data_IF_049366063432
#
_entry.id   IF_049366063432
#
_cell.length_a   1.000
_cell.length_b   1.000
_cell.length_c   1.000
_cell.angle_alpha   90.00
_cell.angle_beta   90.00
_cell.angle_gamma   90.00
#
_symmetry.space_group_name_H-M   'P 1'
#
loop_
_entity.id
_entity.type
_entity.pdbx_description
1 polymer ?
#
# COMPACT_ATOMS: atom_id res chain seq x y z
N UNK A 1 9.45 44.39 -6.34
CA UNK A 1 9.77 42.67 -5.08
C UNK A 1 9.55 41.65 -5.58
N UNK A 2 10.81 41.18 -5.45
CA UNK A 2 10.78 39.54 -6.05
C UNK A 2 10.39 38.61 -5.26
N UNK A 3 8.70 37.79 -6.08
CA UNK A 3 8.13 37.49 -5.33
C UNK A 3 9.35 35.86 -4.29
N UNK A 4 9.20 35.63 -3.43
CA UNK A 4 9.27 34.58 -2.84
C UNK A 4 9.34 33.28 -3.44
N UNK A 5 10.09 32.33 -3.73
CA UNK A 5 9.44 30.94 -3.83
C UNK A 5 8.72 29.65 -2.95
N UNK A 6 7.95 28.82 -3.54
CA UNK A 6 7.10 28.62 -2.63
C UNK A 6 7.59 26.77 -2.72
N UNK A 7 7.97 26.54 -1.55
CA UNK A 7 8.00 24.76 -1.09
C UNK A 7 6.55 24.22 -1.24
N UNK A 8 6.58 23.10 -2.16
CA UNK A 8 5.75 21.97 -1.64
C UNK A 8 6.30 20.70 -1.59
N UNK A 9 5.21 19.86 -0.68
CA UNK A 9 5.72 18.53 -0.23
C UNK A 9 4.48 18.15 -0.04
N UNK A 10 4.57 16.96 -0.87
CA UNK A 10 3.75 15.88 -1.11
C UNK A 10 4.06 14.59 0.49
N UNK A 11 3.25 14.12 0.77
CA UNK A 11 3.08 13.25 2.08
C UNK A 11 2.46 12.15 1.20
N UNK A 12 3.12 10.77 1.13
CA UNK A 12 2.05 9.69 1.04
C UNK A 12 1.96 8.97 1.99
N UNK A 13 1.00 8.62 2.56
CA UNK A 13 0.70 7.91 3.87
C UNK A 13 0.52 6.60 3.47
N UNK A 14 0.70 5.37 3.34
CA UNK A 14 0.22 4.17 2.47
C UNK A 14 -0.01 3.58 4.18
N UNK A 15 -0.71 2.03 3.46
CA UNK A 15 -1.03 1.05 4.61
C UNK A 15 0.29 0.27 4.15
N UNK A 16 0.95 0.10 3.23
CA UNK A 16 2.38 -0.48 3.20
C UNK A 16 3.46 -0.03 3.05
N UNK A 17 3.53 1.07 2.34
CA UNK A 17 4.55 1.80 2.40
C UNK A 17 4.60 3.68 2.14
N UNK A 18 4.99 4.20 2.63
CA UNK A 18 5.10 5.69 2.79
C UNK A 18 5.91 6.38 2.29
N UNK A 19 5.79 7.53 1.18
CA UNK A 19 6.42 8.20 0.45
C UNK A 19 6.56 9.97 1.00
N UNK A 20 7.63 10.39 -0.23
CA UNK A 20 7.83 12.25 0.51
C UNK A 20 8.18 12.84 -1.15
N UNK A 21 7.42 13.23 -1.31
CA UNK A 21 7.82 14.50 -2.84
C UNK A 21 7.80 15.63 -2.87
N UNK A 22 8.03 16.77 -3.42
CA UNK A 22 7.96 18.05 -3.15
C UNK A 22 8.68 18.92 -4.81
N UNK A 23 8.33 20.28 -4.69
CA UNK A 23 8.33 21.14 -5.56
C UNK A 23 9.11 22.16 -5.11
N UNK A 24 9.84 23.12 -5.62
CA UNK A 24 10.21 24.41 -5.39
C UNK A 24 9.52 25.15 -6.67
N UNK A 25 8.75 26.29 -6.14
CA UNK A 25 7.68 26.96 -6.84
C UNK A 25 8.85 28.68 -7.38
N UNK A 26 9.38 28.62 -8.18
CA UNK A 26 9.85 29.91 -8.25
C UNK A 26 8.64 31.02 -9.16
N UNK A 27 8.27 32.23 -9.04
CA UNK A 27 7.45 33.00 -9.73
C UNK A 27 7.95 33.88 -10.56
N UNK A 28 7.88 33.41 -11.69
CA UNK A 28 8.59 33.87 -13.51
C UNK A 28 8.85 32.89 -14.20
N UNK A 29 8.65 31.51 -13.80
CA UNK A 29 9.21 30.53 -14.86
C UNK A 29 7.78 29.18 -14.68
N UNK A 30 7.17 29.15 -15.75
CA UNK A 30 6.40 28.60 -15.94
C UNK A 30 7.01 27.38 -16.73
N UNK A 31 6.80 26.01 -16.39
CA UNK A 31 7.45 24.78 -16.79
C UNK A 31 8.41 24.14 -16.46
N UNK A 32 8.81 24.66 -14.77
CA UNK A 32 9.88 23.43 -14.79
C UNK A 32 9.05 21.84 -13.76
N UNK A 33 9.47 21.05 -14.49
CA UNK A 33 9.09 19.56 -13.86
C UNK A 33 8.52 19.22 -12.40
N UNK A 34 7.90 18.62 -11.98
CA UNK A 34 8.18 17.67 -10.67
C UNK A 34 9.11 16.82 -10.38
N UNK A 35 10.15 16.93 -10.14
CA UNK A 35 10.97 15.82 -9.59
C UNK A 35 10.89 15.49 -8.23
N UNK A 36 10.91 13.94 -8.52
CA UNK A 36 10.03 13.06 -7.25
C UNK A 36 11.84 13.57 -6.47
N UNK A 37 11.41 13.50 -5.14
CA UNK A 37 12.13 13.48 -3.46
C UNK A 37 12.75 12.43 -3.90
N UNK A 38 13.38 11.38 -4.44
CA UNK A 38 14.25 10.27 -3.79
C UNK A 38 14.22 10.56 -2.24
N UNK A 39 14.13 9.42 -1.09
CA UNK A 39 14.30 9.87 -0.16
C UNK A 39 15.92 9.35 0.43
N UNK A 40 16.56 10.51 0.23
CA UNK A 40 17.57 10.45 0.50
C UNK A 40 18.06 9.99 1.72
N UNK A 41 18.58 8.64 2.07
CA UNK A 41 19.37 8.34 3.33
C UNK A 41 20.94 8.66 2.96
N UNK A 42 21.26 9.36 3.81
CA UNK A 42 22.50 9.43 4.51
C UNK A 42 23.06 7.64 4.48
N UNK A 43 24.32 8.04 2.80
CA UNK A 43 24.66 6.78 2.22
C UNK A 43 24.00 5.70 1.07
N UNK A 44 24.08 6.82 0.23
CA UNK A 44 24.44 5.83 -1.03
C UNK A 44 23.37 5.66 -1.89
N UNK A 45 22.51 6.17 -2.64
CA UNK A 45 21.31 5.40 -3.86
C UNK A 45 19.97 4.92 -3.27
N UNK A 46 19.40 5.88 -3.00
CA UNK A 46 17.75 5.06 -3.25
C UNK A 46 16.72 6.06 -3.74
N UNK A 47 15.97 6.28 -4.74
CA UNK A 47 15.32 6.44 -5.33
C UNK A 47 13.84 5.78 -4.68
N UNK A 48 12.98 6.09 -3.89
CA UNK A 48 12.07 4.82 -3.17
C UNK A 48 11.18 4.93 -2.18
N UNK A 49 9.82 4.26 -1.91
CA UNK A 49 9.00 4.55 -0.43
C UNK A 49 9.54 3.16 0.00
N UNK A 50 9.32 3.94 1.81
CA UNK A 50 9.98 3.23 3.07
C UNK A 50 8.46 2.47 3.78
N UNK A 51 8.60 1.31 3.88
CA UNK A 51 7.85 0.42 4.81
C UNK A 51 6.80 1.22 5.79
N UNK A 52 5.65 0.99 5.64
CA UNK A 52 4.98 1.86 6.90
C UNK A 52 4.79 1.06 8.03
N UNK A 53 5.77 0.86 9.00
CA UNK A 53 6.29 -0.33 9.85
C UNK A 53 6.54 0.37 11.04
N UNK A 54 6.14 0.16 12.22
CA UNK A 54 6.96 0.61 13.38
C UNK A 54 7.25 -0.55 14.16
N UNK A 55 8.87 -0.62 14.71
CA UNK A 55 9.07 -1.74 15.26
C UNK A 55 8.92 -1.34 16.83
N UNK A 56 8.47 -1.88 17.78
CA UNK A 56 7.91 -1.61 19.49
C UNK A 56 9.47 -2.09 20.00
N UNK A 57 9.99 -1.55 21.08
CA UNK A 57 10.42 -2.08 21.64
C UNK A 57 11.82 -1.55 22.53
N UNK A 58 12.62 -1.55 22.82
CA UNK A 58 13.81 -0.82 23.80
C UNK A 58 13.80 0.57 23.41
N UNK A 59 14.05 0.42 21.56
CA UNK A 59 13.47 2.09 21.56
C UNK A 59 13.16 1.82 20.09
N UNK A 60 12.00 2.79 19.72
CA UNK A 60 11.24 2.24 18.56
C UNK A 60 11.90 2.87 17.44
N UNK A 61 11.26 1.92 16.44
CA UNK A 61 12.01 2.43 15.40
C UNK A 61 10.62 2.27 14.20
N UNK A 62 11.28 2.49 12.90
CA UNK A 62 10.25 2.44 11.70
C UNK A 62 11.30 2.55 10.67
N UNK A 63 9.93 1.97 9.47
CA UNK A 63 10.55 1.67 8.21
C UNK A 63 11.45 0.53 8.05
N UNK A 64 12.61 1.18 7.42
CA UNK A 64 13.86 0.34 7.32
C UNK A 64 14.86 0.31 8.05
N UNK A 65 14.26 0.98 9.70
CA UNK A 65 15.22 1.03 10.91
C UNK A 65 14.88 -0.36 11.81
N UNK A 66 13.34 -1.19 11.31
CA UNK A 66 12.81 -2.28 11.90
C UNK A 66 13.74 -3.45 12.04
N UNK A 67 14.21 -3.54 13.07
CA UNK A 67 14.98 -5.04 13.33
C UNK A 67 13.91 -5.79 13.56
N UNK A 68 14.75 -7.41 13.50
CA UNK A 68 13.80 -8.69 14.09
C UNK A 68 14.25 -9.13 15.24
N UNK A 69 14.56 -7.96 16.15
CA UNK A 69 14.17 -7.90 17.49
C UNK A 69 13.27 -7.41 18.16
N UNK A 70 12.30 -6.26 16.97
CA UNK A 70 11.36 -5.63 17.32
C UNK A 70 10.11 -6.22 17.45
N UNK A 71 9.05 -5.95 17.93
CA UNK A 71 7.74 -6.50 18.01
C UNK A 71 7.37 -5.65 16.48
N UNK A 72 7.22 -6.24 15.10
CA UNK A 72 6.49 -5.58 14.03
C UNK A 72 5.17 -5.06 14.32
N UNK A 73 4.90 -3.54 14.16
CA UNK A 73 3.20 -3.42 14.03
C UNK A 73 3.54 -2.88 12.39
N UNK A 74 2.54 -3.88 11.62
CA UNK A 74 2.13 -3.57 10.05
C UNK A 74 0.63 -3.30 10.20
N UNK A 75 0.66 -2.15 9.33
CA UNK A 75 -1.12 -1.65 8.51
C UNK A 75 -1.37 -0.27 9.38
N UNK A 76 -0.53 -0.02 10.15
CA UNK A 76 -0.56 1.43 10.78
C UNK A 76 -1.75 2.30 10.50
N UNK A 77 -1.97 2.71 9.12
CA UNK A 77 -2.62 2.88 8.62
C UNK A 77 -4.41 2.78 8.77
N UNK A 78 -4.48 1.30 8.63
CA UNK A 78 -5.66 0.65 8.91
C UNK A 78 -6.25 1.27 10.47
N UNK A 79 -5.45 1.31 11.61
CA UNK A 79 -5.88 1.04 12.89
C UNK A 79 -6.48 2.69 13.06
N UNK A 80 -6.07 3.45 11.87
CA UNK A 80 -7.11 5.08 11.82
C UNK A 80 -8.23 5.27 11.64
N UNK A 81 -8.59 3.98 10.67
CA UNK A 81 -9.70 3.62 10.14
C UNK A 81 -11.17 3.31 10.72
N UNK A 82 -12.19 3.67 10.61
CA UNK A 82 -13.63 2.93 11.75
C UNK A 82 -13.58 1.59 10.98
N UNK A 83 -13.65 0.77 12.35
CA UNK A 83 -13.77 -0.81 11.92
C UNK A 83 -14.87 -1.42 10.80
N UNK A 84 -15.98 -0.67 11.19
CA UNK A 84 -17.06 -0.82 10.10
C UNK A 84 -16.78 -0.91 8.72
N UNK A 85 -15.52 0.43 8.09
CA UNK A 85 -15.51 0.77 6.94
C UNK A 85 -14.64 -1.05 6.38
N UNK A 86 -13.92 -1.26 7.19
CA UNK A 86 -12.78 -2.86 6.82
C UNK A 86 -13.59 -3.64 6.35
N UNK A 87 -13.10 -4.30 4.84
CA UNK A 87 -13.99 -5.64 4.39
C UNK A 87 -13.95 -6.72 6.04
N UNK A 88 -15.19 -7.61 6.41
CA UNK A 88 -14.89 -8.92 6.53
C UNK A 88 -13.93 -9.43 6.99
N UNK A 89 -13.47 -9.88 7.78
CA UNK A 89 -12.15 -10.89 8.09
C UNK A 89 -12.82 -12.20 7.58
N UNK A 90 -11.92 -12.74 6.17
CA UNK A 90 -11.42 -14.04 5.59
C UNK A 90 -11.25 -15.33 7.21
N UNK A 91 -12.68 -15.61 7.90
CA UNK A 91 -12.34 -16.98 8.64
C UNK A 91 -11.18 -18.13 8.29
N UNK A 92 -10.24 -17.84 9.07
CA UNK A 92 -9.09 -18.62 8.51
C UNK A 92 -9.42 -20.02 9.08
N UNK A 93 -9.23 -21.59 8.36
CA UNK A 93 -9.61 -22.76 9.02
C UNK A 93 -9.26 -22.68 10.55
N UNK A 94 -8.39 -21.87 11.07
CA UNK A 94 -7.92 -22.16 12.70
C UNK A 94 -8.56 -21.70 13.74
N UNK A 95 -9.39 -20.50 13.08
CA UNK A 95 -10.37 -19.97 14.19
C UNK A 95 -9.36 -18.91 15.07
N UNK A 96 -8.27 -18.49 14.31
CA UNK A 96 -7.48 -17.19 14.60
C UNK A 96 -8.02 -16.32 14.06
N UNK A 97 -8.21 -15.05 13.99
CA UNK A 97 -7.71 -13.80 13.54
C UNK A 97 -7.08 -13.77 12.35
N UNK A 98 -7.77 -12.98 10.81
CA UNK A 98 -6.70 -13.05 9.85
C UNK A 98 -5.84 -12.41 9.86
N UNK A 99 -4.79 -11.63 8.80
CA UNK A 99 -3.50 -11.05 8.58
C UNK A 99 -3.79 -9.90 9.41
N UNK A 100 -5.02 -9.00 8.58
CA UNK A 100 -5.50 -7.82 8.78
C UNK A 100 -5.51 -7.37 10.39
N UNK A 101 -6.57 -7.89 11.37
CA UNK A 101 -7.24 -8.66 11.96
C UNK A 101 -6.20 -8.64 13.39
N UNK A 102 -5.04 -9.83 13.36
CA UNK A 102 -4.29 -9.90 13.85
C UNK A 102 -2.93 -8.18 14.04
N UNK A 103 -2.97 -8.19 13.26
CA UNK A 103 -2.22 -6.96 12.74
C UNK A 103 -3.15 -5.39 13.63
N UNK A 104 -4.41 -5.29 13.46
CA UNK A 104 -4.84 -4.12 14.44
C UNK A 104 -4.85 -4.54 15.83
N UNK A 105 -5.70 -6.07 16.21
CA UNK A 105 -4.91 -6.52 17.96
C UNK A 105 -3.95 -6.31 18.47
N UNK A 106 -2.80 -6.78 17.43
CA UNK A 106 -1.65 -6.53 18.21
C UNK A 106 -1.24 -4.91 18.42
N UNK A 107 -1.53 -4.00 17.71
CA UNK A 107 -1.56 -2.74 17.59
C UNK A 107 -2.31 -2.17 18.54
N UNK A 108 -3.98 -2.69 18.98
CA UNK A 108 -4.23 -1.96 20.30
C UNK A 108 -4.25 -2.54 21.54
N UNK A 109 -3.41 -3.84 21.35
CA UNK A 109 -2.64 -4.12 22.36
C UNK A 109 -1.16 -3.33 23.04
N UNK A 110 -0.88 -3.15 22.06
CA UNK A 110 0.42 -2.38 22.26
C UNK A 110 0.13 -0.85 22.94
N UNK A 111 -0.50 -0.27 21.76
CA UNK A 111 -1.02 1.62 21.71
C UNK A 111 -1.53 1.61 23.11
N UNK A 112 -2.30 0.80 23.45
CA UNK A 112 -3.43 1.04 24.63
C UNK A 112 -2.21 1.48 25.91
N UNK A 113 -0.73 0.83 25.73
CA UNK A 113 -0.13 1.10 26.76
C UNK A 113 0.98 2.14 26.70
N UNK A 114 1.19 2.30 25.27
CA UNK A 114 2.64 3.58 24.37
C UNK A 114 2.05 4.30 23.96
N UNK A 115 0.81 4.58 23.29
CA UNK A 115 0.85 5.69 22.24
C UNK A 115 1.15 5.45 20.69
N UNK A 116 1.39 4.69 20.35
CA UNK A 116 2.44 4.19 19.09
C UNK A 116 1.67 4.20 17.70
N UNK A 117 0.13 4.87 17.51
CA UNK A 117 -0.55 5.28 16.69
C UNK A 117 -0.25 6.87 16.70
N UNK A 118 -0.04 7.65 18.02
CA UNK A 118 0.38 9.11 17.93
C UNK A 118 1.66 8.78 17.62
N UNK A 119 2.85 8.21 17.93
CA UNK A 119 4.57 8.37 18.49
C UNK A 119 4.63 7.73 16.40
N UNK A 120 3.44 6.86 16.04
CA UNK A 120 3.83 6.54 14.00
C UNK A 120 3.81 8.10 13.47
N UNK A 121 2.55 9.10 13.95
CA UNK A 121 2.27 9.77 13.18
C UNK A 121 3.38 11.21 13.30
N UNK A 122 4.03 11.23 14.90
CA UNK A 122 5.40 11.95 15.25
C UNK A 122 6.36 11.38 14.22
N UNK A 123 6.69 10.67 14.46
CA UNK A 123 7.88 10.11 13.71
C UNK A 123 7.93 10.41 12.31
N UNK A 124 6.65 9.77 11.71
CA UNK A 124 6.37 10.35 10.28
C UNK A 124 6.88 12.19 9.62
N UNK A 125 6.22 12.44 10.90
CA UNK A 125 6.26 14.20 11.06
C UNK A 125 7.85 14.40 11.08
N UNK A 126 8.65 13.59 12.33
CA UNK A 126 9.96 14.35 11.99
C UNK A 126 10.72 13.68 10.72
N UNK A 127 10.33 12.66 10.44
CA UNK A 127 11.29 12.13 9.34
C UNK A 127 10.93 13.19 8.15
N UNK A 128 9.86 13.34 8.11
CA UNK A 128 9.53 14.42 6.83
C UNK A 128 10.18 15.75 6.82
N UNK A 129 10.47 15.83 8.54
CA UNK A 129 11.38 17.60 8.80
C UNK A 129 12.84 17.15 8.39
N UNK A 130 13.10 15.82 8.99
CA UNK A 130 14.51 15.75 8.57
C UNK A 130 14.71 16.01 7.28
N UNK A 131 13.99 14.52 6.25
CA UNK A 131 14.38 15.27 4.92
C UNK A 131 14.24 16.29 4.37
N UNK A 132 13.63 17.70 4.90
CA UNK A 132 13.67 18.69 4.43
C UNK A 132 14.71 19.30 4.75
N UNK A 133 15.40 19.30 6.13
CA UNK A 133 16.58 19.93 6.19
C UNK A 133 17.74 19.47 5.79
N UNK A 134 17.81 17.71 5.60
CA UNK A 134 18.59 16.98 4.62
C UNK A 134 18.93 17.86 3.47
N UNK A 135 17.88 17.36 2.54
CA UNK A 135 17.69 17.98 1.03
C UNK A 135 17.90 19.84 0.74
N UNK A 136 18.96 20.57 2.14
CA UNK A 136 19.13 21.85 1.71
C UNK A 136 18.19 23.06 1.29
N UNK A 137 16.91 22.74 1.28
CA UNK A 137 16.16 23.06 0.67
C UNK A 137 15.68 24.48 1.78
N UNK A 138 15.97 24.51 3.16
CA UNK A 138 16.03 25.30 4.41
C UNK A 138 17.13 26.68 3.77
N UNK A 139 18.07 25.99 3.44
CA UNK A 139 19.09 26.95 3.27
C UNK A 139 19.03 28.69 2.61
N UNK A 140 17.61 28.46 2.20
CA UNK A 140 16.86 29.89 1.80
C UNK A 140 16.26 30.73 2.80
N UNK A 141 16.89 29.79 3.79
CA UNK A 141 15.80 31.04 4.80
C UNK A 141 14.71 31.38 5.10
N UNK A 142 13.61 30.28 5.67
CA UNK A 142 12.73 30.07 6.66
C UNK A 142 11.85 29.32 7.08
N UNK A 143 10.99 29.73 8.20
CA UNK A 143 10.41 28.77 8.98
C UNK A 143 9.06 28.17 7.89
N UNK A 144 8.74 26.63 8.20
CA UNK A 144 8.07 25.67 7.49
C UNK A 144 6.53 25.60 7.98
N UNK A 145 5.46 26.48 6.87
CA UNK A 145 4.15 26.43 7.49
C UNK A 145 3.49 27.08 5.48
N UNK A 146 2.72 25.36 5.16
CA UNK A 146 1.25 25.28 5.33
C UNK A 146 1.31 23.84 4.38
N UNK A 147 0.75 23.38 4.94
CA UNK A 147 0.38 21.69 4.38
C UNK A 147 -0.56 21.69 3.54
N UNK A 148 -1.12 21.81 2.06
CA UNK A 148 -2.12 21.88 1.35
C UNK A 148 -2.26 20.88 0.77
N UNK A 149 -2.73 19.64 1.06
CA UNK A 149 -3.12 18.31 0.62
C UNK A 149 -3.73 19.06 -1.03
N UNK A 150 -2.68 18.49 -1.85
CA UNK A 150 -2.54 18.27 -3.41
C UNK A 150 -2.64 16.89 -3.73
N UNK A 151 -3.75 16.51 -4.43
CA UNK A 151 -4.37 15.08 -4.82
C UNK A 151 -3.22 14.90 -6.29
N UNK A 152 -2.15 14.16 -6.42
CA UNK A 152 -1.21 13.59 -7.14
C UNK A 152 -1.89 13.07 -8.60
N UNK A 153 -1.63 14.05 -9.51
CA UNK A 153 -1.54 13.37 -10.98
C UNK A 153 -1.13 14.54 -12.10
N UNK A 154 -0.54 14.13 -12.69
CA UNK A 154 0.34 14.71 -14.32
C UNK A 154 -0.46 13.60 -14.93
N UNK A 155 -0.74 14.43 -15.80
CA UNK A 155 -1.64 14.22 -16.96
C UNK A 155 -0.85 13.74 -18.36
N UNK A 156 -1.24 12.15 -18.62
CA UNK A 156 -0.46 11.69 -19.92
C UNK A 156 -1.06 12.05 -21.07
N UNK A 157 -0.76 12.26 -22.11
CA UNK A 157 -1.06 12.85 -23.56
C UNK A 157 -2.66 12.77 -23.86
N UNK A 158 -3.70 14.13 -23.14
CA UNK A 158 -4.74 14.26 -23.16
C UNK A 158 -5.22 15.58 -24.00
N UNK A 159 -6.44 15.86 -24.89
CA UNK A 159 -6.47 16.87 -25.48
C UNK A 159 -7.53 17.45 -24.45
N UNK A 160 -7.58 19.17 -24.66
CA UNK A 160 -8.73 19.84 -23.81
C UNK A 160 -10.03 19.02 -23.98
N UNK A 161 -10.83 18.99 -22.90
CA UNK A 161 -11.81 18.37 -23.02
C UNK A 161 -12.02 16.84 -22.93
N UNK A 162 -10.80 15.47 -22.76
CA UNK A 162 -11.07 14.40 -22.24
C UNK A 162 -11.00 14.53 -20.59
N UNK A 163 -11.51 13.45 -20.12
CA UNK A 163 -11.77 12.72 -18.50
C UNK A 163 -10.78 11.79 -18.76
N UNK A 164 -9.68 11.14 -17.50
CA UNK A 164 -9.26 10.51 -17.41
C UNK A 164 -9.63 9.96 -15.98
N UNK A 165 -9.40 8.66 -15.72
CA UNK A 165 -9.84 7.98 -14.56
C UNK A 165 -8.19 7.80 -14.55
N UNK A 166 -7.78 7.68 -12.96
CA UNK A 166 -7.02 7.22 -12.55
C UNK A 166 -7.23 6.27 -11.50
N UNK A 167 -6.94 5.04 -11.52
CA UNK A 167 -6.70 4.13 -10.70
C UNK A 167 -5.27 3.84 -9.92
N UNK A 168 -5.62 4.33 -8.47
CA UNK A 168 -4.41 3.69 -7.75
C UNK A 168 -4.76 2.57 -7.21
N UNK A 169 -3.85 1.22 -7.11
CA UNK A 169 -4.18 0.27 -6.55
C UNK A 169 -2.96 -0.06 -5.76
N UNK A 170 -3.32 0.42 -4.64
CA UNK A 170 -1.46 0.66 -3.29
C UNK A 170 -1.78 -0.79 -2.58
N UNK A 171 -1.33 -0.63 -1.71
CA UNK A 171 -0.94 -1.88 -0.98
C UNK A 171 -2.12 -2.38 0.12
N UNK A 172 -2.89 -1.37 0.59
CA UNK A 172 -4.18 -1.73 1.22
C UNK A 172 -5.31 -1.05 0.68
N UNK A 173 -5.59 0.54 -0.10
CA UNK A 173 -6.50 0.98 -0.90
C UNK A 173 -6.13 0.75 -2.34
N UNK A 174 -7.47 0.76 -2.78
CA UNK A 174 -7.76 1.37 -4.39
C UNK A 174 -8.55 2.62 -4.34
N UNK A 175 -8.02 3.95 -5.04
CA UNK A 175 -8.09 4.68 -4.86
C UNK A 175 -8.64 5.19 -6.18
N UNK A 176 -9.68 5.76 -6.75
CA UNK A 176 -10.03 5.82 -8.19
C UNK A 176 -10.30 7.87 -7.88
N UNK A 177 -9.92 8.06 -8.87
CA UNK A 177 -10.29 9.81 -8.70
C UNK A 177 -10.48 9.96 -11.10
N UNK A 178 -11.48 11.19 -11.09
CA UNK A 178 -11.98 10.84 -12.33
C UNK A 178 -11.38 12.55 -12.06
N UNK A 179 -10.55 13.39 -13.70
CA UNK A 179 -10.46 14.60 -13.88
C UNK A 179 -10.64 14.53 -15.69
N UNK A 180 -11.33 16.08 -15.77
CA UNK A 180 -11.70 16.37 -16.95
C UNK A 180 -10.65 17.94 -17.27
N UNK A 181 -10.24 17.54 -18.37
CA UNK A 181 -9.05 18.59 -19.00
C UNK A 181 -9.86 20.04 -18.84
N UNK A 182 -9.53 20.88 -18.16
CA UNK A 182 -9.83 21.80 -18.81
C UNK A 182 -9.23 23.07 -19.80
N UNK A 183 -7.44 23.30 -19.89
CA UNK A 183 -7.11 23.90 -20.27
C UNK A 183 -5.09 23.24 -20.55
N UNK A 184 -4.62 23.61 -21.85
CA UNK A 184 -3.48 22.71 -21.55
C UNK A 184 -2.61 24.26 -20.85
N UNK A 185 -2.74 25.67 -21.02
CA UNK A 185 -2.09 26.61 -21.17
C UNK A 185 -2.86 27.92 -20.11
N UNK A 186 -2.55 27.90 -18.70
CA UNK A 186 -2.45 27.43 -17.87
C UNK A 186 -3.22 25.84 -17.75
N UNK A 187 -2.61 24.65 -17.29
CA UNK A 187 -3.02 23.36 -17.12
C UNK A 187 -4.27 23.72 -15.83
N UNK A 188 -5.09 23.34 -16.40
CA UNK A 188 -6.70 23.52 -15.53
C UNK A 188 -7.11 21.78 -15.76
N UNK A 189 -6.83 21.27 -14.23
CA UNK A 189 -7.49 20.09 -14.34
C UNK A 189 -8.97 20.28 -13.43
N UNK A 190 -10.44 20.20 -13.68
CA UNK A 190 -11.31 20.07 -12.83
C UNK A 190 -11.73 18.31 -12.26
N UNK A 191 -11.97 17.82 -10.90
CA UNK A 191 -12.52 16.73 -11.14
C UNK A 191 -14.16 16.50 -11.13
N UNK A 192 -14.28 15.16 -12.22
CA UNK A 192 -15.31 15.26 -12.40
C UNK A 192 -16.20 14.64 -11.91
N UNK A 193 -16.00 13.88 -10.64
CA UNK A 193 -16.97 13.32 -9.76
C UNK A 193 -16.60 12.97 -8.53
N UNK A 194 -16.97 12.96 -7.65
CA UNK A 194 -16.12 12.44 -5.91
C UNK A 194 -15.10 11.37 -6.55
N UNK A 195 -14.27 11.68 -6.16
CA UNK A 195 -12.69 10.40 -5.76
C UNK A 195 -13.22 9.41 -4.70
N UNK A 196 -13.27 8.07 -4.70
CA UNK A 196 -13.57 7.12 -4.47
C UNK A 196 -12.73 6.23 -3.58
N UNK A 197 -12.30 5.81 -2.70
CA UNK A 197 -11.40 4.78 -2.13
C UNK A 197 -11.98 3.45 -1.20
N UNK A 198 -11.43 2.52 -1.63
CA UNK A 198 -11.79 1.35 -1.02
C UNK A 198 -10.95 0.47 -0.77
N UNK A 199 -11.06 -0.49 0.77
CA UNK A 199 -10.22 -1.37 0.97
C UNK A 199 -10.21 -2.59 0.21
N UNK A 200 -9.51 -2.12 -0.60
CA UNK A 200 -9.44 -3.97 -1.51
C UNK A 200 -7.74 -3.94 -2.33
N UNK A 201 -6.73 -3.19 -1.59
CA UNK A 201 -5.54 -2.98 -2.18
C UNK A 201 -4.76 -4.45 -1.65
N UNK A 202 -3.55 -4.57 -2.07
CA UNK A 202 -2.47 -5.28 -2.09
C UNK A 202 -2.25 -6.80 -0.70
N UNK A 203 -2.53 -6.34 0.70
CA UNK A 203 -3.09 -6.73 1.64
C UNK A 203 -4.21 -7.67 2.07
N UNK A 204 -5.04 -7.37 1.31
CA UNK A 204 -6.46 -8.48 1.10
C UNK A 204 -6.37 -9.55 0.36
N UNK A 205 -5.03 -9.08 -0.74
CA UNK A 205 -5.15 -10.42 -1.57
C UNK A 205 -3.94 -11.48 -0.72
N UNK A 206 -2.77 -11.06 0.19
CA UNK A 206 -2.30 -11.67 0.84
C UNK A 206 -3.04 -12.27 1.97
N UNK A 207 -4.01 -11.39 2.79
CA UNK A 207 -5.03 -12.30 3.69
C UNK A 207 -5.08 -13.48 2.68
N UNK A 208 -6.41 -13.44 1.94
CA UNK A 208 -7.06 -14.23 1.14
C UNK A 208 -5.91 -15.22 1.00
N UNK A 209 -4.48 -15.05 0.06
CA UNK A 209 -3.64 -16.03 0.06
C UNK A 209 -3.08 -17.05 1.38
N UNK A 210 -3.08 -15.87 2.13
CA UNK A 210 -2.70 -16.88 4.06
C UNK A 210 -3.55 -17.56 4.30
N UNK A 211 -4.71 -17.31 3.84
CA UNK A 211 -5.78 -18.18 4.58
C UNK A 211 -6.14 -19.45 3.62
N UNK A 212 -5.74 -19.36 2.34
CA UNK A 212 -6.13 -20.34 1.08
C UNK A 212 -4.17 -21.70 1.72
N UNK A 213 -3.34 -20.95 2.02
CA UNK A 213 -2.39 -21.38 1.99
C UNK A 213 -1.94 -22.48 3.04
N UNK A 214 -3.02 -21.50 4.68
CA UNK A 214 -2.82 -22.39 5.92
C UNK A 214 -4.43 -23.19 5.57
N UNK A 215 -5.36 -23.09 4.39
CA UNK A 215 -6.37 -24.32 4.03
C UNK A 215 -5.21 -25.91 3.90
N UNK A 216 -4.93 -25.55 2.22
CA UNK A 216 -4.21 -26.20 1.57
C UNK A 216 -3.07 -27.00 3.26
N UNK A 217 -2.44 -26.78 3.77
CA UNK A 217 -1.45 -27.47 4.76
C UNK A 217 -2.64 -28.30 5.83
N UNK A 218 -3.59 -27.64 6.01
CA UNK A 218 -4.11 -28.26 7.05
C UNK A 218 -5.13 -29.64 6.38
N UNK A 219 -5.12 -29.27 4.92
CA UNK A 219 -6.00 -30.33 4.11
C UNK A 219 -5.25 -31.44 3.55
N UNK A 220 -3.54 -31.11 3.66
CA UNK A 220 -2.64 -31.87 3.49
C UNK A 220 -2.22 -32.85 4.95
N UNK A 221 -2.18 -32.00 5.81
CA UNK A 221 -1.64 -32.77 6.99
C UNK A 221 -2.51 -33.40 8.01
N UNK A 222 -3.85 -33.12 7.83
CA UNK A 222 -4.73 -33.95 8.45
C UNK A 222 -5.00 -34.00 9.67
N UNK A 223 -5.15 -34.93 10.13
CA UNK A 223 -4.60 -34.68 11.82
C UNK A 223 -3.33 -34.06 12.67
N UNK A 224 -2.32 -34.68 11.65
CA UNK A 224 -1.11 -33.91 11.94
C UNK A 224 -0.73 -32.31 12.25
N UNK A 225 -1.86 -31.58 11.59
CA UNK A 225 -1.64 -30.15 11.51
C UNK A 225 -1.72 -29.23 13.02
N UNK A 226 -2.35 -30.08 13.98
CA UNK A 226 -2.01 -29.53 15.42
C UNK A 226 -0.46 -29.41 15.53
N UNK A 227 0.41 -30.29 14.90
CA UNK A 227 1.81 -30.61 16.10
C UNK A 227 2.46 -29.78 14.75
N UNK A 228 2.00 -29.03 13.62
CA UNK A 228 2.55 -27.91 12.76
C UNK A 228 3.38 -26.63 13.54
N UNK A 229 4.67 -25.84 13.15
CA UNK A 229 4.89 -24.89 13.87
C UNK A 229 4.20 -24.05 13.27
N UNK A 230 3.45 -22.79 13.80
CA UNK A 230 2.55 -22.00 13.19
C UNK A 230 3.67 -21.15 12.50
N UNK A 231 4.77 -20.19 13.72
CA UNK A 231 5.86 -19.37 13.35
C UNK A 231 6.73 -20.00 11.72
N UNK A 232 7.23 -20.93 11.82
CA UNK A 232 7.92 -21.34 10.68
C UNK A 232 6.55 -21.61 9.05
N UNK A 233 5.57 -22.14 9.46
CA UNK A 233 4.78 -21.54 8.46
C UNK A 233 3.82 -20.41 8.09
N UNK A 234 3.66 -19.35 9.29
CA UNK A 234 4.02 -18.01 8.88
C UNK A 234 4.90 -17.05 7.76
N UNK A 235 6.54 -18.04 8.37
CA UNK A 235 7.37 -17.16 7.45
C UNK A 235 7.98 -17.95 6.07
N UNK A 236 7.04 -19.11 6.05
CA UNK A 236 6.89 -19.84 4.49
C UNK A 236 6.12 -19.10 3.92
N UNK A 237 4.54 -18.83 4.65
CA UNK A 237 3.51 -18.18 3.97
C UNK A 237 4.33 -16.85 3.00
N UNK A 238 4.43 -16.03 4.02
CA UNK A 238 5.30 -14.82 3.56
C UNK A 238 6.30 -14.67 2.40
N UNK A 239 7.36 -15.86 2.31
CA UNK A 239 8.05 -16.20 1.38
C UNK A 239 7.80 -16.82 0.05
N UNK A 240 6.53 -17.54 0.59
CA UNK A 240 5.52 -18.18 -0.89
C UNK A 240 4.65 -16.73 -1.27
N UNK A 241 3.92 -15.71 -0.72
CA UNK A 241 3.26 -14.66 -1.30
C UNK A 241 4.40 -13.55 -2.23
N UNK A 242 5.17 -13.22 -1.89
CA UNK A 242 6.77 -12.87 -1.98
C UNK A 242 7.42 -13.49 -3.96
N UNK A 243 7.10 -14.80 -3.26
CA UNK A 243 7.23 -15.82 -4.86
C UNK A 243 5.89 -15.76 -5.95
N UNK A 244 4.77 -15.42 -5.70
CA UNK A 244 3.33 -15.40 -6.06
C UNK A 244 3.51 -13.95 -6.46
N UNK A 245 3.61 -13.19 -6.36
CA UNK A 245 3.84 -11.76 -6.45
C UNK A 245 4.65 -11.45 -7.90
N UNK A 246 5.82 -12.32 -8.06
CA UNK A 246 6.66 -12.14 -9.69
C UNK A 246 5.92 -13.01 -10.15
N UNK A 247 5.17 -13.65 -10.28
CA UNK A 247 4.61 -14.98 -11.10
C UNK A 247 3.53 -14.07 -12.43
N UNK A 248 3.73 -14.21 -13.84
CA UNK A 248 2.62 -13.57 -14.92
C UNK A 248 1.51 -14.13 -14.32
N UNK A 249 0.31 -13.30 -14.20
CA UNK A 249 -1.15 -13.89 -14.09
C UNK A 249 -1.37 -14.84 -15.03
N UNK A 250 -1.12 -14.87 -16.49
CA UNK A 250 -1.18 -15.61 -17.20
C UNK A 250 -0.60 -17.25 -16.82
N UNK A 251 0.57 -17.27 -16.59
CA UNK A 251 1.03 -18.83 -15.51
C UNK A 251 0.18 -19.25 -14.89
N UNK A 252 -0.13 -18.50 -13.54
CA UNK A 252 -0.90 -18.77 -12.28
C UNK A 252 -2.25 -19.52 -12.68
N UNK A 253 -3.04 -18.51 -14.13
CA UNK A 253 -4.31 -18.93 -14.26
C UNK A 253 -4.21 -20.41 -15.37
N UNK A 254 -3.01 -20.34 -16.21
CA UNK A 254 -2.78 -21.82 -16.72
C UNK A 254 -2.78 -22.96 -15.86
N UNK A 255 -2.34 -22.67 -14.62
CA UNK A 255 -2.28 -23.75 -13.86
C UNK A 255 -0.87 -24.56 -14.09
N UNK A 256 0.38 -24.14 -14.85
CA UNK A 256 1.39 -24.55 -14.99
C UNK A 256 2.25 -24.43 -14.42
N UNK A 257 2.00 -23.87 -13.20
CA UNK A 257 2.83 -23.00 -11.67
C UNK A 257 2.52 -24.28 -10.43
N UNK A 258 3.23 -24.19 -9.53
CA UNK A 258 2.75 -24.53 -8.35
C UNK A 258 3.96 -24.13 -7.35
N UNK A 259 3.70 -23.39 -6.16
CA UNK A 259 4.54 -23.95 -4.86
C UNK A 259 4.34 -24.54 -4.01
N UNK A 260 5.39 -25.24 -3.46
CA UNK A 260 5.26 -26.36 -2.41
C UNK A 260 5.96 -25.77 -1.10
N UNK A 261 5.06 -25.67 -0.35
CA UNK A 261 5.05 -24.77 1.42
C UNK A 261 5.64 -25.95 1.88
N UNK A 262 6.82 -25.85 2.37
CA UNK A 262 7.51 -26.66 3.35
C UNK A 262 7.32 -26.55 4.66
N UNK A 263 6.53 -27.97 5.25
CA UNK A 263 5.66 -27.53 6.55
C UNK A 263 6.82 -28.25 7.75
N UNK A 264 7.38 -27.17 8.23
CA UNK A 264 7.86 -27.88 9.38
C UNK A 264 6.76 -28.22 10.91
N UNK A 265 7.41 -29.60 11.05
CA UNK A 265 6.88 -29.85 12.84
C UNK A 265 7.25 -29.52 14.08
N UNK A 266 6.49 -29.40 14.89
CA UNK A 266 6.75 -29.13 16.53
C UNK A 266 8.33 -30.38 16.63
N UNK A 267 7.92 -31.54 16.23
CA UNK A 267 9.31 -32.60 16.62
C UNK A 267 10.18 -32.27 15.69
N UNK A 268 10.83 -30.99 14.89
CA UNK A 268 11.73 -30.90 14.26
C UNK A 268 11.29 -31.75 12.82
N UNK A 269 10.66 -32.77 13.02
CA UNK A 269 10.56 -33.92 11.60
C UNK A 269 9.97 -33.23 10.74
N UNK A 270 10.62 -33.19 9.42
CA UNK A 270 9.75 -32.42 8.45
C UNK A 270 8.47 -33.29 7.75
N UNK A 271 7.50 -32.33 7.27
CA UNK A 271 6.33 -32.89 6.76
C UNK A 271 6.49 -32.54 5.25
N UNK A 272 5.38 -33.93 4.37
CA UNK A 272 5.88 -33.50 3.39
C UNK A 272 4.95 -32.55 2.75
N UNK A 273 5.51 -31.22 2.18
CA UNK A 273 5.72 -29.94 1.41
C UNK A 273 3.63 -30.31 0.87
N UNK A 274 2.91 -29.36 1.23
CA UNK A 274 1.81 -29.40 1.03
C UNK A 274 2.03 -28.00 -0.59
N UNK A 275 0.94 -28.24 -1.41
CA UNK A 275 1.17 -28.25 -3.21
C UNK A 275 -0.02 -26.71 -3.12
N UNK A 276 0.69 -25.66 -3.14
CA UNK A 276 -0.08 -24.69 -3.86
C UNK A 276 -0.23 -24.48 -5.63
N UNK A 277 -1.52 -24.91 -5.59
CA UNK A 277 -1.94 -25.03 -7.63
C UNK A 277 -1.72 -23.37 -8.13
N UNK A 278 -0.97 -22.88 -9.04
CA UNK A 278 -1.10 -21.80 -9.42
C UNK A 278 -2.73 -21.54 -9.94
N UNK A 279 -3.29 -22.27 -10.20
CA UNK A 279 -4.97 -22.09 -10.78
C UNK A 279 -5.63 -21.80 -9.81
N UNK A 280 -5.50 -22.24 -8.53
CA UNK A 280 -6.38 -21.97 -6.96
C UNK A 280 -6.02 -20.80 -6.85
N UNK A 281 -4.57 -20.56 -6.23
CA UNK A 281 -3.89 -19.21 -6.18
C UNK A 281 -4.77 -18.22 -6.69
N UNK A 282 -4.85 -17.83 -8.31
CA UNK A 282 -5.57 -17.48 -8.94
C UNK A 282 -6.83 -16.69 -8.87
N UNK A 283 -7.85 -18.47 -8.90
CA UNK A 283 -8.90 -18.37 -8.13
C UNK A 283 -9.45 -17.51 -6.96
N UNK A 284 -8.12 -17.66 -5.95
CA UNK A 284 -8.73 -17.11 -4.87
C UNK A 284 -8.51 -15.66 -4.64
N UNK A 285 -7.53 -15.30 -5.32
CA UNK A 285 -6.94 -13.86 -5.18
C UNK A 285 -7.87 -12.73 -6.68
N UNK A 286 -8.82 -13.66 -7.81
CA UNK A 286 -9.68 -13.58 -8.68
C UNK A 286 -11.02 -12.78 -7.70
N UNK A 287 -11.05 -12.99 -6.67
CA UNK A 287 -12.60 -12.60 -5.26
C UNK A 287 -11.60 -10.89 -5.40
N UNK A 288 -10.88 -10.83 -5.01
CA UNK A 288 -10.24 -9.45 -4.85
C UNK A 288 -10.16 -8.19 -6.25
N UNK A 289 -9.83 -9.01 -7.31
CA UNK A 289 -9.38 -8.44 -8.74
C UNK A 289 -10.74 -7.93 -9.13
N UNK A 290 -11.85 -8.82 -9.30
CA UNK A 290 -13.52 -8.61 -9.49
C UNK A 290 -13.93 -7.45 -8.93
N UNK A 291 -13.99 -7.51 -7.67
CA UNK A 291 -13.79 -5.87 -6.88
C UNK A 291 -13.39 -4.90 -7.55
N UNK A 292 -12.03 -5.00 -7.44
CA UNK A 292 -11.07 -3.60 -7.90
C UNK A 292 -11.90 -3.01 -9.51
N UNK A 293 -12.19 -4.36 -10.56
CA UNK A 293 -12.57 -4.04 -11.75
C UNK A 293 -14.24 -3.59 -11.45
N UNK A 294 -15.08 -3.90 -10.69
CA UNK A 294 -16.37 -3.93 -10.76
C UNK A 294 -16.21 -2.43 -9.95
N UNK A 295 -15.80 -2.16 -9.27
CA UNK A 295 -15.16 -0.59 -8.67
C UNK A 295 -14.68 0.25 -9.61
N UNK A 296 -13.95 -0.11 -10.47
CA UNK A 296 -13.59 0.71 -11.76
C UNK A 296 -14.79 1.03 -12.72
N UNK A 297 -15.46 -0.24 -12.82
CA UNK A 297 -16.37 0.10 -14.07
C UNK A 297 -17.69 0.92 -13.14
N UNK A 298 -17.85 0.63 -11.93
CA UNK A 298 -18.83 1.61 -11.19
C UNK A 298 -18.27 3.23 -11.56
N UNK A 299 -16.91 3.46 -11.47
CA UNK A 299 -16.48 4.72 -11.61
C UNK A 299 -16.40 5.41 -12.85
N UNK A 300 -15.97 4.34 -14.04
CA UNK A 300 -15.78 4.91 -15.32
C UNK A 300 -17.75 5.14 -16.26
N UNK A 301 -18.84 4.50 -15.49
CA UNK A 301 -19.87 4.64 -15.80
C UNK A 301 -20.21 6.04 -15.28
N UNK A 302 -19.93 5.73 -13.55
CA UNK A 302 -20.35 7.45 -13.33
C UNK A 302 -19.85 8.66 -13.82
N UNK A 303 -18.81 8.30 -14.55
CA UNK A 303 -18.02 9.73 -15.66
C UNK A 303 -18.67 9.87 -16.72
N UNK A 304 -19.02 8.44 -17.17
CA UNK A 304 -19.90 8.69 -18.53
C UNK A 304 -21.27 9.27 -18.10
N UNK A 305 -22.38 8.92 -17.51
CA UNK A 305 -23.05 10.11 -17.09
C UNK A 305 -23.15 11.46 -16.89
N UNK A 306 -22.30 11.87 -16.09
CA UNK A 306 -22.08 12.78 -16.33
C UNK A 306 -21.40 13.51 -17.10
N UNK A 307 -20.32 13.43 -18.12
CA UNK A 307 -19.52 14.11 -19.32
C UNK A 307 -19.96 13.55 -20.39
N UNK A 308 -21.32 13.04 -20.86
CA UNK A 308 -21.65 11.78 -21.91
C UNK A 308 -20.42 11.49 -22.44
N UNK A 309 -19.43 10.64 -21.94
CA UNK A 309 -18.03 10.11 -22.73
C UNK A 309 -17.61 9.19 -21.88
N UNK A 310 -17.08 8.05 -22.13
CA UNK A 310 -16.36 7.12 -21.62
C UNK A 310 -14.85 7.49 -21.35
N UNK A 311 -13.98 7.49 -19.95
CA UNK A 311 -13.16 7.96 -19.37
C UNK A 311 -12.18 7.50 -20.40
N UNK A 312 -10.74 7.80 -20.34
CA UNK A 312 -9.83 7.52 -21.26
C UNK A 312 -9.17 6.51 -19.61
N UNK A 313 -8.77 5.16 -19.56
CA UNK A 313 -8.05 4.40 -18.65
C UNK A 313 -6.99 4.45 -18.78
N UNK A 314 -6.21 5.30 -17.74
CA UNK A 314 -4.89 4.80 -17.37
C UNK A 314 -4.04 4.74 -16.44
N UNK A 315 -3.78 3.26 -16.73
CA UNK A 315 -2.39 2.50 -15.41
C UNK A 315 -1.48 3.04 -14.61
N UNK A 316 -1.48 3.05 -13.69
CA UNK A 316 -0.07 4.08 -12.57
C UNK A 316 0.81 2.81 -12.68
#
# INVERSE_FOLDING_TARGET
>A
MAQRPTLILGVDLGVSTSSVSYRLLRHGHCADKIAPLALIRLRGDLTGSVPSELGSGPSDTWGHGVTPQHTRLKFLKLALVDPEELPPDPQPPSGRPGLVQDALNKIATEDSDTGLVAEYLKQTVRSLREAIEESGILAFGRNPATLNLIGDTEAAASTVRDTVLILDAGGGTVDIAAYTLGSQTPMAIDECIPSEGRFIGAVFMMEAFDSFARQQAQYHMGPDYGAVDQAALETEIEEAWETVQNVPASVLTRGTWSYWLDIQRLDHAPAPPARLAGHDIARTLRTITDQVVEFTLKQAYAVEVETGKRPKVVPR
#
